data_IF_732341664551
#
_entry.id   IF_732341664551
#
_cell.length_a   1.000
_cell.length_b   1.000
_cell.length_c   1.000
_cell.angle_alpha   90.00
_cell.angle_beta   90.00
_cell.angle_gamma   90.00
#
_symmetry.space_group_name_H-M   'P 1'
#
loop_
_entity.id
_entity.type
_entity.pdbx_description
1 polymer ?
#
# COMPACT_ATOMS: atom_id res chain seq x y z
N UNK A 1 19.25 10.66 -13.47
CA UNK A 1 19.11 10.01 -11.79
C UNK A 1 18.11 8.92 -12.26
N UNK A 2 17.97 8.10 -11.23
CA UNK A 2 17.57 6.61 -11.92
C UNK A 2 16.65 6.97 -10.45
N UNK A 3 15.54 6.73 -10.07
CA UNK A 3 14.83 6.89 -8.52
C UNK A 3 14.33 5.67 -8.55
N UNK A 4 14.84 4.90 -7.79
CA UNK A 4 14.24 3.81 -7.28
C UNK A 4 13.65 3.74 -5.59
N UNK A 5 13.28 5.14 -5.20
CA UNK A 5 12.83 5.43 -3.77
C UNK A 5 11.54 4.95 -3.36
N UNK A 6 10.74 4.77 -3.95
CA UNK A 6 9.33 4.85 -4.34
C UNK A 6 8.79 5.03 -5.65
N UNK A 7 7.44 4.13 -6.01
CA UNK A 7 6.30 4.10 -7.25
C UNK A 7 6.12 5.33 -7.01
N UNK A 8 5.52 6.43 -5.37
CA UNK A 8 5.00 7.25 -5.37
C UNK A 8 5.67 8.82 -6.27
N UNK A 9 6.65 8.81 -6.62
CA UNK A 9 7.88 9.69 -7.57
C UNK A 9 6.98 9.59 -8.95
N UNK A 10 6.59 8.56 -9.41
CA UNK A 10 5.67 8.75 -10.64
C UNK A 10 4.99 10.11 -11.24
N UNK A 11 5.28 9.97 -12.29
CA UNK A 11 4.46 11.77 -13.13
C UNK A 11 3.44 11.33 -13.99
N UNK A 12 2.47 11.58 -13.68
CA UNK A 12 1.02 11.51 -14.54
C UNK A 12 1.73 11.87 -16.41
N UNK A 13 1.49 10.65 -17.37
CA UNK A 13 1.88 10.86 -18.48
C UNK A 13 1.15 12.27 -18.97
N UNK A 14 1.64 12.40 -20.51
CA UNK A 14 0.83 13.82 -21.48
C UNK A 14 -0.48 13.04 -21.55
N UNK A 15 -0.64 11.52 -22.36
CA UNK A 15 -2.13 10.94 -22.41
C UNK A 15 -2.88 11.18 -21.20
N UNK A 16 -2.47 10.94 -19.58
CA UNK A 16 -2.69 11.47 -18.44
C UNK A 16 -3.39 12.55 -18.25
N UNK A 17 -2.35 13.24 -18.11
CA UNK A 17 -2.95 15.34 -18.34
C UNK A 17 -3.76 15.40 -19.33
N UNK A 18 -3.55 15.35 -20.23
CA UNK A 18 -4.80 15.37 -21.50
C UNK A 18 -6.05 14.94 -20.94
N UNK A 19 -6.26 13.85 -20.41
CA UNK A 19 -7.74 13.25 -19.97
C UNK A 19 -7.87 14.08 -18.77
N UNK A 20 -7.30 14.44 -18.11
CA UNK A 20 -7.54 15.44 -16.71
C UNK A 20 -8.10 16.41 -16.90
N UNK A 21 -6.98 17.10 -18.09
CA UNK A 21 -7.30 18.69 -18.61
C UNK A 21 -8.69 18.71 -19.20
N UNK A 22 -9.07 18.12 -19.93
CA UNK A 22 -10.52 17.65 -20.69
C UNK A 22 -12.11 16.75 -19.16
N UNK A 23 -11.56 16.91 -18.15
CA UNK A 23 -13.06 16.48 -17.51
C UNK A 23 -13.87 17.28 -17.06
N UNK A 24 -14.84 16.16 -17.49
CA UNK A 24 -15.92 16.62 -16.87
C UNK A 24 -16.21 17.12 -15.24
N UNK A 25 -16.89 18.49 -14.81
CA UNK A 25 -16.30 18.47 -13.12
C UNK A 25 -17.69 19.17 -12.90
N UNK A 26 -18.08 19.07 -11.11
CA UNK A 26 -18.82 19.69 -10.75
C UNK A 26 -18.24 19.76 -9.50
N UNK A 27 -18.96 20.16 -8.44
CA UNK A 27 -18.79 20.15 -7.02
C UNK A 27 -19.25 18.74 -5.85
N UNK A 28 -17.83 18.22 -5.88
CA UNK A 28 -17.68 16.96 -5.11
C UNK A 28 -18.69 16.95 -3.68
N UNK A 29 -18.39 18.37 -3.34
CA UNK A 29 -19.46 18.49 -1.57
C UNK A 29 -20.73 18.58 -2.17
N UNK A 30 -21.59 19.04 -2.93
CA UNK A 30 -23.02 18.57 -3.51
C UNK A 30 -23.14 16.82 -4.28
N UNK A 31 -22.28 16.33 -4.22
CA UNK A 31 -22.07 15.01 -5.07
C UNK A 31 -22.31 15.14 -6.70
N UNK A 32 -22.30 16.95 -7.41
CA UNK A 32 -22.63 17.22 -8.36
C UNK A 32 -21.34 16.53 -9.53
N UNK A 33 -20.01 16.55 -9.52
CA UNK A 33 -18.64 15.62 -10.05
C UNK A 33 -18.89 14.50 -10.45
N UNK A 34 -19.45 14.51 -11.87
CA UNK A 34 -19.77 13.13 -12.19
C UNK A 34 -18.57 12.11 -12.89
N UNK A 35 -17.03 13.09 -12.61
CA UNK A 35 -16.06 12.08 -13.00
C UNK A 35 -15.69 11.28 -11.59
N UNK A 36 -16.01 12.10 -10.15
CA UNK A 36 -15.71 11.77 -8.99
C UNK A 36 -16.52 10.74 -8.76
N UNK A 37 -17.74 10.81 -8.87
CA UNK A 37 -18.74 9.85 -9.17
C UNK A 37 -18.88 8.23 -9.47
N UNK A 38 -18.30 8.67 -11.03
CA UNK A 38 -18.45 7.73 -11.60
C UNK A 38 -16.93 6.99 -11.18
N UNK A 39 -15.71 7.37 -11.00
CA UNK A 39 -14.49 6.76 -10.55
C UNK A 39 -15.03 6.00 -8.73
N UNK A 40 -16.05 6.47 -8.10
CA UNK A 40 -16.27 5.77 -7.10
C UNK A 40 -17.17 4.36 -7.46
N UNK A 41 -18.23 4.52 -8.04
CA UNK A 41 -18.58 3.62 -8.48
C UNK A 41 -18.06 2.14 -9.15
N UNK A 42 -17.04 2.86 -9.78
CA UNK A 42 -16.50 1.90 -10.77
C UNK A 42 -15.34 1.23 -10.15
N UNK A 43 -14.80 1.89 -8.97
CA UNK A 43 -13.65 1.20 -8.35
C UNK A 43 -14.29 0.70 -7.47
N UNK A 44 -15.45 0.64 -6.35
CA UNK A 44 -16.68 -0.19 -5.39
C UNK A 44 -16.80 -1.52 -6.27
N UNK A 45 -17.56 -0.96 -7.37
CA UNK A 45 -17.73 -2.71 -8.33
C UNK A 45 -17.06 -2.95 -8.80
N UNK A 46 -15.53 -3.14 -8.35
CA UNK A 46 -14.61 -3.90 -9.35
C UNK A 46 -14.35 -4.43 -7.94
N UNK A 47 -14.23 -4.21 -6.93
CA UNK A 47 -13.98 -4.42 -5.49
C UNK A 47 -15.08 -5.15 -4.95
N UNK A 48 -16.36 -5.60 -5.37
CA UNK A 48 -17.27 -5.73 -5.04
C UNK A 48 -18.51 -5.59 -3.90
N UNK A 49 -18.30 -3.92 -3.67
CA UNK A 49 -18.35 -3.01 -2.70
C UNK A 49 -20.01 -2.51 -3.24
N UNK A 50 -20.51 -1.74 -2.23
CA UNK A 50 -21.62 -0.82 -2.40
C UNK A 50 -21.49 0.39 -2.64
N UNK A 51 -20.24 0.78 -2.27
CA UNK A 51 -20.17 2.28 -2.75
C UNK A 51 -18.19 2.56 -2.15
N UNK A 52 -18.08 3.75 -3.02
CA UNK A 52 -16.21 4.38 -2.49
C UNK A 52 -16.83 5.73 -2.57
N UNK A 53 -15.63 6.02 -1.71
CA UNK A 53 -14.99 7.65 -1.16
C UNK A 53 -13.49 8.02 -1.74
N UNK A 54 -13.58 8.93 -2.62
CA UNK A 54 -12.73 9.36 -2.95
C UNK A 54 -11.64 10.64 -1.89
N UNK A 55 -10.60 10.06 -2.08
CA UNK A 55 -10.02 11.01 -0.94
C UNK A 55 -8.46 11.43 -1.19
N UNK A 56 -7.92 12.35 -1.28
CA UNK A 56 -6.78 12.80 -1.63
C UNK A 56 -5.30 11.88 -1.18
N UNK A 57 -5.41 11.39 -0.43
CA UNK A 57 -4.22 9.97 -0.22
C UNK A 57 -4.53 9.00 0.28
N UNK A 58 -4.11 7.93 0.64
CA UNK A 58 -4.04 6.83 0.72
C UNK A 58 -4.45 6.55 2.62
N UNK A 59 -3.25 7.40 3.13
CA UNK A 59 -3.62 7.71 4.63
C UNK A 59 -4.91 8.09 4.97
N UNK A 60 -5.45 9.15 4.46
CA UNK A 60 -7.05 9.08 4.94
C UNK A 60 -7.71 8.37 4.18
N UNK A 61 -7.39 7.76 3.41
CA UNK A 61 -8.61 6.31 2.84
C UNK A 61 -8.52 5.37 3.81
N UNK A 62 -7.25 5.21 4.91
CA UNK A 62 -7.04 4.09 5.88
C UNK A 62 -8.16 4.70 6.92
N UNK A 63 -7.49 5.77 7.20
CA UNK A 63 -8.25 6.53 8.55
C UNK A 63 -9.94 7.40 8.52
N UNK A 64 -10.34 6.96 7.24
CA UNK A 64 -11.45 7.08 7.57
C UNK A 64 -12.13 5.57 7.65
N UNK A 65 -11.66 4.43 7.08
CA UNK A 65 -11.76 3.31 6.45
C UNK A 65 -11.95 2.91 8.59
N UNK A 66 -10.79 3.29 9.01
CA UNK A 66 -10.97 2.52 10.51
C UNK A 66 -11.48 3.54 11.35
N UNK A 67 -11.98 4.94 11.04
CA UNK A 67 -12.71 5.15 12.51
C UNK A 67 -14.05 4.61 11.79
N UNK A 68 -14.75 4.14 11.09
CA UNK A 68 -15.66 3.26 10.59
C UNK A 68 -15.84 2.03 11.30
N UNK A 69 -15.07 1.38 11.81
CA UNK A 69 -14.71 0.42 12.27
C UNK A 69 -14.43 0.14 13.62
N UNK A 70 -13.57 1.10 14.29
CA UNK A 70 -13.22 1.02 15.82
C UNK A 70 -13.55 2.61 16.67
N UNK A 71 -14.36 2.47 17.25
CA UNK A 71 -14.99 3.68 18.06
C UNK A 71 -13.78 4.15 19.15
N UNK A 72 -13.52 5.29 19.58
CA UNK A 72 -12.66 6.26 20.45
C UNK A 72 -12.39 5.49 22.06
N UNK A 73 -11.18 4.84 21.93
CA UNK A 73 -10.98 3.98 23.31
C UNK A 73 -10.68 2.80 22.84
N UNK A 74 -11.57 2.21 21.42
CA UNK A 74 -11.27 0.78 20.96
C UNK A 74 -9.57 0.18 20.57
N UNK A 75 -9.83 -0.98 20.41
CA UNK A 75 -8.30 -1.33 19.56
C UNK A 75 -8.31 -1.95 18.22
N UNK A 76 -7.32 -1.29 17.44
CA UNK A 76 -6.84 -2.07 15.90
C UNK A 76 -5.89 -2.92 16.42
N UNK A 77 -6.09 -3.84 15.44
CA UNK A 77 -5.28 -4.82 15.52
C UNK A 77 -4.13 -4.52 13.62
N UNK A 78 -2.54 -4.88 14.04
CA UNK A 78 -2.38 -5.05 12.97
C UNK A 78 -0.87 -5.43 12.83
N UNK A 79 -0.41 -5.73 11.95
CA UNK A 79 0.91 -6.55 11.94
C UNK A 79 2.24 -5.11 12.58
N UNK A 80 3.12 -5.47 12.99
CA UNK A 80 3.90 -4.39 13.29
C UNK A 80 4.61 -3.17 12.79
N UNK A 81 5.31 -3.42 11.44
CA UNK A 81 5.42 -2.80 10.48
C UNK A 81 4.72 -2.46 9.13
N UNK A 82 3.13 -2.68 9.69
CA UNK A 82 2.45 -1.66 8.68
C UNK A 82 2.12 -0.89 8.36
N UNK A 83 2.19 -0.29 6.80
CA UNK A 83 1.92 1.42 7.04
C UNK A 83 0.74 2.08 7.85
N UNK A 84 0.13 1.79 7.99
CA UNK A 84 -1.07 2.77 8.78
C UNK A 84 -0.30 3.20 10.62
N UNK A 85 0.61 1.24 11.16
CA UNK A 85 1.20 2.26 12.55
C UNK A 85 2.54 3.12 12.32
N UNK A 86 3.52 2.45 11.09
CA UNK A 86 4.77 3.16 10.85
C UNK A 86 4.76 4.45 9.70
N UNK A 87 4.13 4.54 8.68
CA UNK A 87 4.17 5.65 8.16
C UNK A 87 2.98 6.43 8.15
N UNK A 88 1.83 6.82 8.89
CA UNK A 88 0.91 7.93 8.96
C UNK A 88 0.72 8.39 10.46
N UNK A 89 1.86 8.49 11.15
CA UNK A 89 2.06 9.68 12.19
C UNK A 89 1.53 9.48 13.39
N UNK A 90 1.08 8.08 13.28
CA UNK A 90 -0.14 8.09 14.75
C UNK A 90 -1.38 8.69 14.59
N UNK A 91 -1.56 8.57 13.16
CA UNK A 91 -2.57 9.18 13.05
C UNK A 91 -4.22 8.35 13.27
N UNK A 92 -3.94 7.14 13.50
CA UNK A 92 -5.02 6.22 14.32
C UNK A 92 -5.58 6.94 16.21
N UNK A 93 -4.43 7.29 16.17
CA UNK A 93 -4.59 7.94 17.89
C UNK A 93 -4.86 9.49 17.70
N UNK A 94 -4.69 10.20 17.15
CA UNK A 94 -5.05 11.68 16.69
C UNK A 94 -6.46 11.81 16.20
N UNK A 95 -6.45 10.95 14.93
CA UNK A 95 -7.99 11.37 14.82
C UNK A 95 -8.93 10.42 14.73
N UNK A 96 -8.41 9.08 15.37
CA UNK A 96 -9.86 8.62 15.96
C UNK A 96 -9.66 8.28 17.04
N UNK A 97 -8.98 8.56 18.40
CA UNK A 97 -8.91 8.30 19.60
C UNK A 97 -8.98 6.92 19.97
N UNK A 98 -8.17 5.88 19.22
CA UNK A 98 -8.02 4.21 18.75
C UNK A 98 -6.42 4.07 19.73
N UNK A 99 -6.57 2.88 20.38
CA UNK A 99 -5.23 2.28 20.42
C UNK A 99 -5.36 1.36 19.51
N UNK A 100 -3.57 1.00 19.25
CA UNK A 100 -3.55 -0.17 18.06
C UNK A 100 -2.06 -0.82 18.63
N UNK A 101 -2.49 -2.32 18.74
CA UNK A 101 -1.77 -3.69 19.11
C UNK A 101 -1.23 -4.36 18.22
N UNK A 102 -0.36 -4.92 18.25
CA UNK A 102 0.46 -5.29 16.91
C UNK A 102 1.12 -6.39 17.26
N UNK A 103 1.03 -7.06 16.14
CA UNK A 103 1.97 -8.60 15.89
C UNK A 103 3.20 -8.65 15.24
N UNK A 104 4.54 -9.22 15.40
CA UNK A 104 5.36 -9.24 14.14
C UNK A 104 5.22 -10.72 13.31
N UNK A 105 4.88 -10.30 12.22
CA UNK A 105 4.99 -11.16 10.99
C UNK A 105 6.58 -11.52 10.41
N UNK A 106 7.41 -12.01 9.78
CA UNK A 106 8.43 -12.05 9.13
C UNK A 106 8.07 -11.73 7.65
N UNK A 107 8.58 -10.57 7.17
CA UNK A 107 8.55 -9.66 5.57
C UNK A 107 6.63 -9.75 5.45
N UNK A 108 6.13 -9.47 7.01
CA UNK A 108 4.82 -8.82 7.47
C UNK A 108 3.98 -9.92 6.85
N UNK A 109 4.15 -11.01 6.58
CA UNK A 109 3.11 -12.31 5.93
C UNK A 109 1.95 -12.69 7.04
N UNK A 110 0.97 -12.77 6.38
CA UNK A 110 -0.26 -12.55 7.10
C UNK A 110 -0.04 -14.59 7.66
N UNK A 111 -0.11 -15.10 9.05
CA UNK A 111 -0.83 -15.91 9.65
C UNK A 111 -1.86 -15.74 10.42
N UNK A 112 -2.90 -16.00 10.08
CA UNK A 112 -4.43 -15.82 10.93
C UNK A 112 -4.58 -16.24 12.06
N UNK A 113 -4.00 -17.17 12.35
CA UNK A 113 -4.02 -17.88 13.83
C UNK A 113 -2.97 -16.94 14.51
N UNK A 114 -2.08 -16.31 14.02
CA UNK A 114 -1.14 -15.29 15.17
C UNK A 114 -1.74 -13.98 15.40
N UNK A 115 -2.63 -13.26 14.68
CA UNK A 115 -3.43 -12.68 14.63
C UNK A 115 -5.09 -12.94 15.72
N UNK A 116 -5.49 -13.92 15.05
CA UNK A 116 -6.79 -14.60 16.11
C UNK A 116 -5.83 -14.80 17.53
N UNK A 117 -5.04 -15.13 17.82
CA UNK A 117 -4.30 -15.46 19.37
C UNK A 117 -4.62 -14.61 19.97
N UNK A 118 -4.12 -13.19 19.42
CA UNK A 118 -4.03 -11.93 20.79
C UNK A 118 -5.16 -11.27 20.50
N UNK A 119 -6.40 -11.62 19.93
CA UNK A 119 -7.65 -10.55 19.59
C UNK A 119 -8.18 -10.61 20.76
N UNK A 120 -8.62 -9.89 21.26
CA UNK A 120 -9.77 -10.21 22.28
C UNK A 120 -10.89 -9.09 22.00
N UNK A 121 -12.38 -9.49 21.78
CA UNK A 121 -13.41 -8.71 21.11
C UNK A 121 -14.27 -8.27 22.43
N UNK A 122 -14.21 -9.07 23.62
CA UNK A 122 -15.29 -8.69 25.05
C UNK A 122 -13.64 -8.67 25.91
N UNK A 123 -12.96 -7.66 25.92
CA UNK A 123 -12.09 -8.02 27.51
C UNK A 123 -12.76 -7.26 28.57
N UNK A 124 -14.20 -7.26 28.68
CA UNK A 124 -14.71 -7.18 30.22
C UNK A 124 -14.36 -4.97 30.73
N UNK A 125 -14.70 -5.14 31.68
CA UNK A 125 -14.60 -3.77 32.73
C UNK A 125 -13.10 -3.24 32.44
N UNK A 126 -11.71 -3.81 32.22
CA UNK A 126 -10.75 -2.95 32.48
C UNK A 126 -9.91 -3.21 31.76
N UNK A 127 -10.16 -3.68 30.64
CA UNK A 127 -9.20 -4.28 29.56
C UNK A 127 -9.85 -3.16 28.21
N UNK A 128 -8.98 -3.19 26.60
CA UNK A 128 -9.35 -2.57 25.86
C UNK A 128 -9.51 -3.54 24.85
N UNK A 129 -11.33 -3.59 24.60
CA UNK A 129 -11.40 -4.73 23.54
C UNK A 129 -11.04 -3.98 22.23
N UNK A 130 -10.88 -5.41 20.96
CA UNK A 130 -10.27 -5.04 20.16
C UNK A 130 -11.66 -5.56 18.99
N UNK A 131 -11.24 -4.72 18.36
CA UNK A 131 -12.97 -4.29 17.46
C UNK A 131 -13.04 -4.79 15.64
N UNK A 132 -11.00 -4.18 15.47
CA UNK A 132 -10.70 -4.53 13.88
C UNK A 132 -9.81 -5.20 13.99
N UNK A 133 -9.50 -5.89 12.83
CA UNK A 133 -7.99 -6.25 12.35
C UNK A 133 -7.33 -5.59 10.93
N UNK A 134 -6.53 -5.10 11.20
CA UNK A 134 -6.40 -4.54 10.10
C UNK A 134 -5.09 -5.21 8.84
N UNK A 135 -5.05 -5.77 7.69
CA UNK A 135 -4.21 -6.45 7.02
C UNK A 135 -3.35 -5.49 5.82
N UNK A 136 -2.16 -5.62 5.78
CA UNK A 136 -1.75 -4.90 4.18
C UNK A 136 -1.43 -5.86 3.06
N UNK A 137 -1.65 -5.15 2.03
CA UNK A 137 -1.45 -6.21 0.66
C UNK A 137 -1.11 -5.49 -0.36
N UNK A 138 -0.16 -5.25 -0.74
CA UNK A 138 1.10 -5.63 -0.70
C UNK A 138 1.65 -5.49 0.50
N UNK A 139 2.15 -6.08 1.47
CA UNK A 139 3.02 -5.28 2.67
C UNK A 139 4.72 -4.30 2.37
N UNK A 140 4.73 -3.17 2.28
CA UNK A 140 5.32 -2.06 2.24
C UNK A 140 6.71 -2.77 2.33
N UNK A 141 6.92 -2.76 4.01
CA UNK A 141 8.13 -2.57 4.73
C UNK A 141 8.48 -4.26 4.82
N UNK A 142 7.21 -5.06 4.32
CA UNK A 142 7.85 -6.52 4.10
C UNK A 142 8.43 -6.76 2.69
N UNK A 143 8.64 -5.79 1.94
CA UNK A 143 9.56 -5.81 0.50
C UNK A 143 8.30 -6.02 -0.43
N UNK A 144 7.43 -5.81 -0.44
CA UNK A 144 6.14 -5.93 -1.35
C UNK A 144 4.98 -7.29 -1.30
N UNK A 145 5.28 -8.10 -0.54
CA UNK A 145 5.19 -9.09 -0.33
C UNK A 145 3.58 -9.05 -0.66
N UNK A 146 3.08 -10.40 -0.76
CA UNK A 146 1.64 -10.52 -1.36
C UNK A 146 0.98 -11.46 -0.53
N UNK A 147 -0.14 -11.20 0.65
CA UNK A 147 -0.78 -12.07 1.21
C UNK A 147 -1.09 -13.31 0.73
N UNK A 148 -1.59 -15.05 1.29
CA UNK A 148 -2.02 -15.53 0.90
C UNK A 148 -3.87 -15.04 1.17
N UNK A 149 -4.60 -15.74 0.37
CA UNK A 149 -6.00 -15.50 0.10
C UNK A 149 -6.28 -16.55 0.91
N UNK A 150 -5.88 -18.16 1.33
CA UNK A 150 -6.31 -18.86 2.44
C UNK A 150 -6.07 -18.21 3.47
N UNK A 151 -5.27 -17.73 4.15
CA UNK A 151 -4.99 -16.79 4.86
C UNK A 151 -5.74 -15.61 5.57
N UNK A 152 -5.83 -15.02 4.34
CA UNK A 152 -7.15 -14.01 4.28
C UNK A 152 -8.36 -14.71 4.64
N UNK A 153 -8.59 -15.81 4.43
CA UNK A 153 -9.93 -16.55 4.52
C UNK A 153 -9.74 -16.87 5.83
N UNK A 154 -8.55 -17.93 6.31
CA UNK A 154 -9.10 -17.79 7.73
C UNK A 154 -9.13 -17.16 8.73
N UNK A 155 -8.85 -15.84 8.66
CA UNK A 155 -8.37 -14.47 9.47
C UNK A 155 -9.87 -14.16 9.50
N UNK A 156 -10.79 -13.81 8.35
CA UNK A 156 -12.07 -13.75 8.16
C UNK A 156 -12.79 -14.88 9.11
N UNK A 157 -12.79 -15.75 8.65
CA UNK A 157 -13.84 -17.20 9.24
C UNK A 157 -13.46 -16.74 11.30
N UNK A 158 -12.42 -16.83 11.02
CA UNK A 158 -12.44 -16.38 13.16
C UNK A 158 -12.21 -15.09 13.30
N UNK A 159 -12.20 -13.83 12.39
CA UNK A 159 -12.46 -12.77 13.09
C UNK A 159 -14.27 -12.67 13.11
N UNK A 160 -14.43 -12.83 11.98
CA UNK A 160 -16.33 -13.19 12.28
C UNK A 160 -17.41 -13.86 13.24
N UNK A 161 -16.24 -15.16 13.55
CA UNK A 161 -16.64 -15.70 15.13
C UNK A 161 -17.19 -14.45 16.06
N UNK A 162 -15.38 -14.08 16.18
CA UNK A 162 -15.71 -12.88 17.63
C UNK A 162 -15.94 -11.52 17.22
N UNK A 163 -17.00 -11.10 15.81
CA UNK A 163 -17.17 -9.67 15.71
C UNK A 163 -16.64 -9.06 15.71
N UNK A 164 -15.35 -9.35 14.96
CA UNK A 164 -14.34 -8.46 14.80
C UNK A 164 -13.92 -8.06 13.72
N UNK A 165 -14.40 -6.69 12.63
CA UNK A 165 -13.98 -6.59 11.47
C UNK A 165 -13.06 -6.92 11.04
N UNK A 166 -12.86 -6.87 9.70
CA UNK A 166 -12.03 -6.27 9.09
C UNK A 166 -11.23 -5.41 8.56
N UNK A 167 -10.64 -4.90 8.07
CA UNK A 167 -9.62 -3.60 7.10
C UNK A 167 -8.53 -4.13 5.92
N UNK A 168 -9.02 -3.75 4.90
CA UNK A 168 -7.87 -4.22 4.07
C UNK A 168 -6.98 -2.58 3.81
N UNK A 169 -5.92 -2.43 4.22
CA UNK A 169 -5.23 -1.71 3.43
C UNK A 169 -4.14 -1.85 1.88
N UNK A 170 -5.20 -1.71 1.07
CA UNK A 170 -4.56 -2.28 -0.20
C UNK A 170 -4.12 -1.11 -1.31
N UNK A 171 -3.39 -0.13 -0.28
CA UNK A 171 -2.33 0.98 -1.24
C UNK A 171 -1.71 0.43 -2.72
N UNK A 172 -1.48 -0.93 -2.20
CA UNK A 172 -0.91 -1.84 -3.87
C UNK A 172 -1.45 -3.29 -3.76
N UNK A 173 -3.01 -3.09 -4.05
CA UNK A 173 -3.49 -4.11 -3.82
C UNK A 173 -3.74 -4.77 -5.24
N UNK A 174 -3.15 -3.65 -6.26
CA UNK A 174 -3.08 -3.54 -7.76
C UNK A 174 -2.14 -4.47 -8.28
N UNK A 175 -0.64 -4.63 -7.55
CA UNK A 175 0.47 -5.62 -7.79
C UNK A 175 0.22 -6.67 -6.96
N UNK A 176 -0.58 -7.02 -5.83
CA UNK A 176 -0.98 -8.45 -5.47
C UNK A 176 -2.26 -8.98 -6.30
N UNK A 177 -3.03 -8.55 -7.06
CA UNK A 177 -4.02 -9.01 -8.32
C UNK A 177 -3.06 -9.17 -9.26
N UNK A 178 -1.89 -8.56 -9.72
CA UNK A 178 -1.12 -9.00 -11.08
C UNK A 178 -0.21 -9.92 -10.58
N UNK A 179 0.27 -10.10 -9.44
CA UNK A 179 1.49 -11.38 -9.13
C UNK A 179 0.63 -12.49 -8.87
N UNK A 180 -0.22 -12.59 -8.04
CA UNK A 180 -1.13 -13.69 -7.65
C UNK A 180 -2.40 -14.26 -8.70
N UNK A 181 -2.86 -13.31 -9.54
CA UNK A 181 -4.08 -13.85 -9.50
C UNK A 181 -5.30 -13.56 -9.44
N UNK A 182 -5.50 -13.28 -8.24
CA UNK A 182 -6.50 -13.08 -7.55
C UNK A 182 -7.16 -12.04 -7.81
N UNK A 183 -8.37 -12.42 -7.77
CA UNK A 183 -9.50 -10.80 -8.06
C UNK A 183 -9.82 -9.96 -7.64
N UNK A 184 -10.30 -8.94 -7.70
CA UNK A 184 -10.20 -7.34 -6.34
C UNK A 184 -11.61 -8.05 -6.08
N UNK A 185 -12.58 -8.88 -6.34
CA UNK A 185 -13.56 -8.85 -5.70
C UNK A 185 -13.99 -10.03 -4.44
N UNK A 186 -12.73 -10.94 -4.77
CA UNK A 186 -12.29 -12.08 -3.88
C UNK A 186 -11.61 -11.28 -2.55
N UNK A 187 -11.05 -10.40 -3.31
CA UNK A 187 -10.10 -9.47 -1.77
C UNK A 187 -11.58 -8.88 -1.26
N UNK A 188 -12.07 -8.41 -1.75
CA UNK A 188 -13.44 -7.23 -1.60
C UNK A 188 -14.61 -7.90 -0.70
N UNK A 189 -14.49 -9.57 -0.90
CA UNK A 189 -15.10 -9.96 -0.23
C UNK A 189 -14.85 -10.39 1.56
N UNK A 190 -14.00 -10.23 2.00
CA UNK A 190 -13.37 -10.56 3.35
C UNK A 190 -12.95 -9.28 3.70
N UNK A 191 -13.08 -8.57 3.59
CA UNK A 191 -12.91 -7.06 4.17
C UNK A 191 -14.25 -6.48 4.06
N UNK A 192 -14.42 -5.72 5.41
CA UNK A 192 -16.11 -4.45 5.82
C UNK A 192 -15.49 -3.47 4.97
N UNK A 193 -13.86 -2.65 4.85
CA UNK A 193 -13.42 -1.60 4.58
C UNK A 193 -12.48 -1.99 3.61
N UNK A 194 -11.87 -1.51 2.63
CA UNK A 194 -11.24 -1.44 1.71
C UNK A 194 -10.19 0.19 1.36
N UNK A 195 -8.77 0.31 1.25
CA UNK A 195 -8.24 1.11 0.60
C UNK A 195 -7.69 1.03 -0.23
N UNK A 196 -7.62 1.61 -1.46
CA UNK A 196 -6.60 1.45 -2.65
C UNK A 196 -6.10 2.71 -3.05
N UNK A 197 -5.27 2.70 -3.72
CA UNK A 197 -4.52 3.73 -4.03
C UNK A 197 -4.56 3.76 -5.47
N UNK A 198 -4.68 5.23 -6.14
CA UNK A 198 -3.93 5.37 -7.51
C UNK A 198 -2.93 6.00 -7.66
N UNK A 199 -2.11 6.57 -7.06
CA UNK A 199 -1.45 7.64 -6.82
C UNK A 199 0.29 6.83 -6.73
N UNK A 200 0.58 5.80 -7.01
CA UNK A 200 1.72 4.86 -6.86
C UNK A 200 2.29 3.85 -7.95
N UNK A 201 2.19 3.01 -8.52
CA UNK A 201 2.56 1.95 -9.40
C UNK A 201 1.58 2.53 -10.42
N UNK A 202 0.52 2.98 -10.14
CA UNK A 202 -0.73 2.96 -11.34
C UNK A 202 -0.41 4.44 -12.12
N UNK A 203 0.18 5.28 -11.76
CA UNK A 203 0.54 6.73 -12.14
C UNK A 203 -0.01 7.79 -12.23
N UNK A 204 -1.48 7.99 -10.89
CA UNK A 204 -1.68 8.93 -10.71
C UNK A 204 -1.34 10.31 -9.84
N UNK A 205 -1.70 11.21 -9.93
CA UNK A 205 -0.43 12.27 -9.33
C UNK A 205 -1.06 12.20 -7.77
N UNK A 206 -2.65 11.99 -7.55
CA UNK A 206 -3.17 12.05 -6.26
C UNK A 206 -4.49 11.29 -7.12
N UNK A 207 -4.89 10.08 -5.36
CA UNK A 207 -6.15 9.94 -5.17
C UNK A 207 -6.10 8.42 -4.45
N UNK A 208 -6.77 8.42 -3.74
CA UNK A 208 -7.13 7.03 -3.15
C UNK A 208 -8.58 6.90 -3.05
N UNK A 209 -9.20 5.54 -2.55
CA UNK A 209 -10.37 5.65 -2.04
C UNK A 209 -10.71 4.33 -0.94
N UNK A 210 -11.58 5.47 0.00
CA UNK A 210 -12.19 4.02 0.79
C UNK A 210 -14.05 3.25 0.55
N UNK A 211 -13.26 2.35 0.39
CA UNK A 211 -14.65 1.22 -0.43
C UNK A 211 -15.74 0.46 0.56
N UNK A 212 -16.85 0.51 0.99
CA UNK A 212 -17.60 0.04 2.20
C UNK A 212 -18.79 -0.30 1.45
N UNK A 213 -19.78 -0.34 2.77
CA UNK A 213 -20.85 -0.07 2.26
C UNK A 213 -21.96 1.05 2.05
N UNK A 214 -22.67 1.54 1.44
CA UNK A 214 -23.26 2.87 1.27
C UNK A 214 -23.37 3.38 2.53
N UNK A 215 -23.96 2.62 3.49
CA UNK A 215 -24.07 3.29 5.43
C UNK A 215 -22.94 3.53 5.69
N UNK A 216 -21.68 3.09 5.68
CA UNK A 216 -20.50 3.73 6.07
C UNK A 216 -19.90 4.53 5.41
N UNK A 217 -20.02 4.76 3.89
CA UNK A 217 -19.48 5.50 3.00
C UNK A 217 -19.90 6.99 3.22
N UNK A 218 -21.68 6.85 3.51
CA UNK A 218 -22.13 7.93 3.88
C UNK A 218 -21.69 8.82 4.86
N UNK A 219 -21.29 7.82 6.33
CA UNK A 219 -20.85 7.94 7.60
C UNK A 219 -19.38 8.61 7.94
N UNK A 220 -18.69 8.42 6.56
CA UNK A 220 -17.17 8.17 6.52
C UNK A 220 -17.21 9.79 5.49
N UNK A 221 -18.34 10.35 4.41
CA UNK A 221 -17.80 11.52 3.99
C UNK A 221 -17.96 12.90 4.62
N UNK A 222 -18.70 13.47 5.41
CA UNK A 222 -18.53 14.48 6.57
C UNK A 222 -17.28 14.23 7.32
N UNK A 223 -16.60 13.53 7.64
CA UNK A 223 -15.41 13.18 8.30
C UNK A 223 -14.11 13.16 7.10
N UNK A 224 -14.67 13.35 6.21
CA UNK A 224 -13.65 13.28 5.07
C UNK A 224 -13.37 15.19 5.10
N UNK A 225 -14.52 15.46 5.01
CA UNK A 225 -14.85 17.08 5.32
C UNK A 225 -13.75 17.79 6.27
N UNK A 226 -14.38 17.24 7.73
CA UNK A 226 -13.51 17.65 8.74
C UNK A 226 -12.25 17.72 8.78
N UNK A 227 -11.72 16.48 8.07
CA UNK A 227 -9.73 16.45 8.11
C UNK A 227 -9.62 17.22 6.94
N UNK A 228 -10.50 18.45 6.51
CA UNK A 228 -10.22 19.32 4.92
C UNK A 228 -9.73 18.70 4.00
N UNK A 229 -10.51 17.32 3.59
CA UNK A 229 -10.54 16.70 2.16
C UNK A 229 -11.53 16.86 1.53
N UNK A 230 -12.94 17.80 1.78
CA UNK A 230 -13.64 18.14 1.03
C UNK A 230 -13.36 19.21 -0.15
N UNK A 231 -13.35 18.58 -1.33
CA UNK A 231 -12.39 19.36 -2.55
C UNK A 231 -13.58 20.04 -3.16
N UNK A 232 -13.41 20.47 -3.97
CA UNK A 232 -14.73 21.28 -5.00
C UNK A 232 -14.81 20.38 -6.33
N UNK A 233 -14.09 21.22 -7.47
CA UNK A 233 -13.71 20.43 -9.08
C UNK A 233 -12.93 19.40 -9.04
N UNK A 234 -12.69 18.35 -8.24
CA UNK A 234 -12.10 17.29 -8.26
C UNK A 234 -12.18 16.07 -9.17
N UNK A 235 -12.69 16.11 -10.02
CA UNK A 235 -13.13 15.47 -11.55
C UNK A 235 -11.79 14.95 -11.83
N UNK A 236 -11.01 16.52 -12.17
CA UNK A 236 -9.74 16.47 -12.78
C UNK A 236 -8.67 15.77 -11.81
N UNK A 237 -8.89 15.12 -11.42
CA UNK A 237 -7.92 14.39 -10.55
C UNK A 237 -8.45 12.87 -10.77
N UNK A 238 -9.82 12.68 -10.68
CA UNK A 238 -10.19 11.38 -10.72
C UNK A 238 -10.17 10.81 -12.03
N UNK A 239 -10.36 11.75 -13.32
CA UNK A 239 -9.97 11.21 -14.33
C UNK A 239 -8.63 10.37 -14.74
N UNK A 240 -7.53 10.76 -13.94
CA UNK A 240 -6.53 10.44 -13.94
C UNK A 240 -6.42 8.86 -13.03
N UNK A 241 -7.57 9.14 -12.29
CA UNK A 241 -7.65 7.39 -11.90
C UNK A 241 -8.18 6.66 -12.27
N UNK A 242 -9.66 7.50 -13.80
CA UNK A 242 -9.51 6.13 -15.01
C UNK A 242 -9.10 5.90 -15.71
N UNK A 243 -7.97 7.04 -16.04
CA UNK A 243 -6.81 6.49 -17.08
C UNK A 243 -5.95 5.41 -16.49
N UNK A 244 -5.67 5.65 -15.02
CA UNK A 244 -4.91 5.06 -14.49
C UNK A 244 -5.16 3.20 -14.54
N UNK A 245 -6.37 3.45 -14.38
CA UNK A 245 -6.98 1.68 -14.10
C UNK A 245 -7.39 1.17 -15.61
N UNK A 246 -7.47 1.99 -16.79
CA UNK A 246 -7.80 1.34 -18.25
C UNK A 246 -6.53 1.00 -18.54
N UNK A 247 -5.12 1.61 -18.21
CA UNK A 247 -4.27 1.79 -18.82
C UNK A 247 -3.14 1.18 -18.24
N UNK A 248 -2.67 1.10 -17.03
CA UNK A 248 -1.82 0.87 -15.93
C UNK A 248 -1.56 -0.37 -15.07
N UNK A 249 -2.80 -1.18 -14.87
CA UNK A 249 -2.70 -2.29 -13.80
C UNK A 249 -1.64 -3.19 -14.67
N UNK A 250 -2.34 -3.96 -15.61
CA UNK A 250 -1.57 -4.73 -16.33
C UNK A 250 0.13 -4.21 -16.94
N UNK A 251 0.26 -3.68 -17.10
CA UNK A 251 1.71 -3.03 -16.83
C UNK A 251 2.67 -3.08 -15.47
N UNK A 252 1.90 -3.48 -14.69
CA UNK A 252 2.25 -3.47 -13.17
C UNK A 252 3.46 -5.03 -13.36
N UNK A 253 3.26 -5.69 -13.62
CA UNK A 253 4.14 -7.39 -14.24
C UNK A 253 5.12 -6.37 -14.70
N UNK A 254 5.12 -5.65 -15.58
CA UNK A 254 6.87 -5.02 -16.27
C UNK A 254 8.23 -4.86 -14.92
N UNK A 255 6.96 -3.83 -14.03
CA UNK A 255 7.59 -3.41 -12.55
C UNK A 255 8.52 -5.03 -12.02
N UNK A 256 7.37 -5.95 -11.49
CA UNK A 256 7.70 -6.99 -11.14
C UNK A 256 9.13 -7.49 -12.06
N UNK A 257 8.55 -7.59 -13.04
CA UNK A 257 9.78 -8.25 -13.42
C UNK A 257 11.45 -7.36 -13.39
N UNK A 258 11.15 -6.22 -13.33
CA UNK A 258 12.71 -5.13 -13.19
C UNK A 258 12.93 -5.38 -11.73
N UNK A 259 11.88 -5.44 -10.79
CA UNK A 259 12.56 -5.44 -9.64
C UNK A 259 13.06 -7.02 -9.11
N UNK A 260 12.16 -8.30 -9.72
CA UNK A 260 13.18 -9.77 -9.68
C UNK A 260 14.31 -9.44 -10.50
N UNK A 261 14.34 -9.06 -11.46
CA UNK A 261 15.91 -8.62 -12.20
C UNK A 261 17.16 -8.00 -11.03
N UNK A 262 16.70 -7.06 -10.65
CA UNK A 262 17.70 -6.45 -9.45
C UNK A 262 18.02 -7.80 -8.20
N UNK A 263 17.06 -7.93 -8.11
CA UNK A 263 17.26 -9.35 -6.89
C UNK A 263 18.09 -10.15 -6.90
N UNK A 264 18.08 -10.69 -8.42
CA UNK A 264 18.38 -11.88 -8.57
C UNK A 264 20.10 -11.32 -9.19
N UNK A 265 20.70 -10.22 -9.36
CA UNK A 265 21.78 -10.03 -10.06
C UNK A 265 22.47 -9.41 -8.31
N UNK A 266 22.02 -9.05 -7.63
CA UNK A 266 22.33 -9.13 -6.16
C UNK A 266 22.25 -10.83 -5.62
N UNK A 267 21.13 -11.57 -5.60
CA UNK A 267 21.44 -12.77 -5.12
C UNK A 267 22.80 -13.59 -5.40
N UNK A 268 23.31 -13.31 -7.06
CA UNK A 268 24.75 -14.18 -7.36
C UNK A 268 25.64 -13.52 -6.53
N UNK A 269 25.56 -12.53 -6.17
CA UNK A 269 26.99 -11.80 -5.62
C UNK A 269 26.69 -11.86 -3.78
N UNK A 270 25.51 -11.70 -2.95
CA UNK A 270 25.24 -11.60 -1.68
C UNK A 270 24.02 -11.80 -1.60
N UNK A 271 23.68 -13.47 -1.35
CA UNK A 271 22.38 -14.45 -1.19
C UNK A 271 22.05 -13.90 -0.09
N UNK A 272 22.82 -13.34 0.97
CA UNK A 272 22.30 -13.08 2.52
C UNK A 272 21.18 -11.60 2.28
N UNK A 273 22.02 -10.80 1.53
CA UNK A 273 20.80 -9.50 1.43
C UNK A 273 19.96 -9.29 0.89
N UNK A 274 19.50 -10.13 -0.14
CA UNK A 274 18.24 -10.74 -0.84
C UNK A 274 17.93 -11.79 -1.06
N UNK A 275 16.54 -12.55 -0.73
CA UNK A 275 16.54 -13.87 -1.73
C UNK A 275 15.54 -13.42 -2.89
N UNK A 276 16.08 -13.48 -3.92
CA UNK A 276 15.27 -13.32 -5.46
C UNK A 276 14.22 -14.09 -5.22
N UNK A 277 13.63 -15.28 -4.92
CA UNK A 277 12.51 -16.12 -5.10
C UNK A 277 11.34 -15.28 -4.03
N UNK A 278 11.54 -14.70 -3.19
CA UNK A 278 10.91 -14.02 -2.51
C UNK A 278 10.34 -12.53 -2.45
N UNK A 279 11.31 -12.08 -3.90
CA UNK A 279 10.76 -10.62 -4.16
C UNK A 279 9.78 -11.01 -5.54
N UNK A 280 8.15 -10.91 -4.77
CA UNK A 280 6.87 -10.79 -5.20
C UNK A 280 6.08 -10.13 -5.93
N UNK A 281 6.62 -8.89 -5.90
CA UNK A 281 6.07 -7.39 -6.42
C UNK A 281 7.26 -6.06 -7.39
N UNK A 282 7.10 -4.76 -7.19
CA UNK A 282 8.01 -4.03 -7.60
C UNK A 282 8.89 -3.66 -6.25
N UNK A 283 9.11 -4.17 -4.80
CA UNK A 283 9.77 -3.84 -4.05
C UNK A 283 11.14 -4.89 -3.91
N UNK A 284 11.85 -4.45 -3.68
CA UNK A 284 13.41 -5.32 -3.60
C UNK A 284 13.85 -4.63 -2.17
N UNK A 285 13.85 -5.56 -0.99
CA UNK A 285 14.30 -5.33 0.39
C UNK A 285 15.84 -5.75 0.77
N UNK A 286 16.39 -5.19 0.80
CA UNK A 286 17.78 -5.41 1.00
C UNK A 286 18.40 -5.64 2.76
N UNK A 287 18.35 -6.53 2.92
CA UNK A 287 18.88 -6.66 4.39
C UNK A 287 20.50 -6.47 4.61
N UNK A 288 20.80 -5.72 5.14
CA UNK A 288 22.35 -5.44 5.25
C UNK A 288 22.97 -5.95 6.51
N UNK A 289 22.01 -6.78 7.68
CA UNK A 289 22.55 -7.17 8.69
C UNK A 289 24.05 -8.18 8.38
N UNK A 290 25.26 -7.66 9.23
CA UNK A 290 26.14 -8.39 9.33
C UNK A 290 27.15 -7.92 8.39
N UNK A 291 26.74 -6.76 7.51
CA UNK A 291 28.26 -6.73 6.62
C UNK A 291 28.09 -5.20 7.07
N UNK A 292 29.47 -4.60 6.30
CA UNK A 292 30.40 -3.35 7.29
C UNK A 292 30.26 -2.06 6.74
N UNK A 293 28.70 -2.05 6.10
CA UNK A 293 28.02 -1.18 5.72
C UNK A 293 26.61 -0.67 6.08
N UNK A 294 25.91 0.30 6.29
CA UNK A 294 24.95 1.18 6.83
C UNK A 294 24.09 1.17 5.36
N UNK A 295 22.07 0.92 6.08
CA UNK A 295 22.02 1.41 4.57
C UNK A 295 22.05 2.72 4.16
N UNK A 296 22.67 3.91 5.22
CA UNK A 296 22.20 4.70 4.55
C UNK A 296 23.66 5.64 3.84
N UNK A 297 25.04 4.57 4.43
CA UNK A 297 26.16 4.52 3.67
C UNK A 297 25.75 4.01 2.17
N UNK A 298 24.86 2.73 2.01
CA UNK A 298 25.00 2.16 0.72
C UNK A 298 23.73 3.10 -0.18
N UNK A 299 23.12 4.34 0.19
CA UNK A 299 22.48 4.71 -0.51
C UNK A 299 22.78 6.17 -0.81
N UNK A 300 23.81 6.51 0.29
CA UNK A 300 24.79 7.79 0.00
C UNK A 300 25.98 6.91 -1.23
N UNK A 301 26.62 5.84 -1.79
CA UNK A 301 26.97 5.39 -2.26
C UNK A 301 26.29 5.17 -4.32
N UNK A 302 25.20 4.68 -3.88
CA UNK A 302 24.04 4.59 -4.77
C UNK A 302 23.86 5.72 -5.20
N UNK A 303 23.60 6.86 -4.74
CA UNK A 303 23.36 8.38 -5.28
C UNK A 303 24.46 9.23 -5.73
N UNK A 304 25.95 8.57 -5.63
CA UNK A 304 27.30 8.90 -6.20
C UNK A 304 27.33 8.34 -7.82
N UNK A 305 26.41 7.02 -8.04
CA UNK A 305 26.35 6.60 -9.12
C UNK A 305 25.35 6.87 -9.87
N UNK A 306 24.58 7.81 -9.57
CA UNK A 306 22.95 8.19 -9.88
C UNK A 306 22.04 7.85 -9.64
N UNK A 307 21.62 6.71 -8.89
CA UNK A 307 20.93 5.94 -8.22
C UNK A 307 20.66 6.31 -7.27
N UNK A 308 19.28 5.96 -6.84
CA UNK A 308 18.28 6.86 -5.34
C UNK A 308 17.63 5.59 -5.14
N UNK A 309 18.15 4.77 -3.77
CA UNK A 309 16.79 3.69 -2.81
C UNK A 309 16.59 5.06 -1.27
N UNK A 310 16.15 4.11 -0.84
CA UNK A 310 14.90 4.43 0.68
C UNK A 310 16.12 3.79 1.65
N UNK A 311 17.00 4.21 2.47
CA UNK A 311 17.36 3.61 3.55
C UNK A 311 16.01 3.95 5.14
N UNK A 312 15.53 2.68 5.05
CA UNK A 312 14.35 2.61 6.28
C UNK A 312 14.55 2.50 7.10
N UNK A 313 15.88 1.70 7.53
CA UNK A 313 16.71 1.48 9.01
C UNK A 313 18.09 1.23 8.92
N UNK A 314 18.80 1.01 9.64
CA UNK A 314 19.88 1.14 9.92
C UNK A 314 20.65 0.30 9.07
N UNK A 315 20.27 -1.01 8.84
CA UNK A 315 20.56 -2.08 8.02
C UNK A 315 19.53 -2.72 6.81
N UNK A 316 18.45 -1.47 6.41
CA UNK A 316 17.49 -1.63 5.60
C UNK A 316 17.29 -0.64 4.27
N UNK A 317 17.62 -1.34 3.29
CA UNK A 317 17.96 -0.25 2.15
C UNK A 317 16.52 -0.82 0.87
N UNK A 318 15.47 -0.05 0.69
CA UNK A 318 14.53 -0.36 -0.16
C UNK A 318 14.37 0.42 -1.38
N UNK A 319 14.77 -0.47 -2.41
CA UNK A 319 14.49 -0.36 -4.01
C UNK A 319 12.98 -0.36 -4.60
N UNK A 320 12.53 0.32 -5.07
CA UNK A 320 11.35 0.44 -6.04
C UNK A 320 10.83 0.66 -7.30
N UNK A 321 10.60 -0.76 -7.91
CA UNK A 321 10.38 -0.57 -10.15
C UNK A 321 9.55 0.30 -9.70
N UNK A 322 8.95 1.00 -11.07
CA UNK A 322 7.74 1.99 -11.52
C UNK A 322 7.83 2.26 -12.47
N UNK A 323 6.85 2.83 -13.46
CA UNK A 323 6.53 3.17 -14.85
C UNK A 323 7.89 4.35 -15.33
N UNK A 324 8.39 5.03 -14.59
CA UNK A 324 9.64 5.88 -15.19
C UNK A 324 10.74 5.21 -15.08
N UNK A 325 10.77 3.97 -14.61
CA UNK A 325 12.94 3.31 -14.83
C UNK A 325 12.37 2.28 -16.07
N UNK A 326 13.35 2.54 -16.66
CA UNK A 326 13.79 1.73 -18.12
C UNK A 326 14.34 0.98 -17.69
N UNK A 327 14.28 -0.97 -18.41
CA UNK A 327 15.27 -1.83 -18.98
C UNK A 327 16.63 -1.40 -18.62
N UNK A 328 17.21 -0.14 -19.43
CA UNK A 328 18.38 0.80 -19.22
C UNK A 328 18.86 0.98 -18.46
N UNK A 329 17.76 1.42 -17.70
CA UNK A 329 18.13 2.10 -16.22
C UNK A 329 18.47 0.84 -15.20
N UNK A 330 17.68 -0.02 -15.43
CA UNK A 330 17.61 -1.47 -14.42
C UNK A 330 19.44 -2.25 -14.88
N UNK A 331 19.65 -2.11 -16.11
CA UNK A 331 20.76 -2.77 -16.30
C UNK A 331 21.83 -1.93 -15.55
N UNK A 332 21.53 -0.90 -15.77
CA UNK A 332 22.88 0.17 -14.97
C UNK A 332 23.04 -0.55 -13.20
N UNK A 333 21.58 -0.51 -12.81
CA UNK A 333 21.61 -1.07 -11.26
C UNK A 333 22.01 -1.97 -11.20
N UNK A 334 21.76 -3.14 -11.73
CA UNK A 334 22.28 -4.40 -12.10
C UNK A 334 23.97 -4.67 -12.08
N UNK A 335 24.64 -3.68 -12.71
CA UNK A 335 25.88 -3.90 -12.44
C UNK A 335 26.07 -2.88 -11.42
N UNK A 336 25.85 -1.98 -11.17
CA UNK A 336 26.44 -0.94 -10.26
C UNK A 336 26.45 -1.94 -8.47
N UNK A 337 25.10 -1.97 -8.57
CA UNK A 337 24.42 -2.38 -6.98
C UNK A 337 25.72 -3.82 -6.35
N UNK A 338 25.57 -4.97 -7.30
CA UNK A 338 26.17 -5.77 -6.99
C UNK A 338 27.57 -5.50 -6.55
N UNK A 339 28.54 -4.75 -7.36
CA UNK A 339 30.08 -4.11 -7.12
C UNK A 339 29.99 -3.58 -5.83
N UNK A 340 29.38 -2.88 -5.43
CA UNK A 340 28.74 -1.72 -4.24
C UNK A 340 29.02 -2.70 -2.78
N UNK A 341 27.78 -4.26 -3.41
CA UNK A 341 27.63 -4.83 -2.33
C UNK A 341 29.22 -6.10 -1.77
N UNK A 342 29.81 -6.17 -3.16
CA UNK A 342 30.91 -6.98 -2.65
C UNK A 342 31.92 -5.97 -1.70
N UNK A 343 32.66 -5.07 -2.34
CA UNK A 343 33.22 -4.18 -1.35
C UNK A 343 32.82 -4.11 0.04
N UNK A 344 31.59 -4.32 -0.01
CA UNK A 344 30.78 -4.30 1.43
C UNK A 344 31.22 -5.64 2.50
N UNK A 345 31.49 -6.75 1.78
CA UNK A 345 31.81 -7.97 2.28
C UNK A 345 33.62 -7.89 2.53
N UNK A 346 34.27 -7.63 1.80
CA UNK A 346 35.48 -7.86 2.14
C UNK A 346 36.38 -6.49 3.22
N UNK A 347 35.23 -5.77 3.32
CA UNK A 347 36.08 -4.84 4.38
C UNK A 347 35.67 -5.19 5.89
#
# INVERSE_FOLDING_TARGET
MIDLRSDTVTKPSDQMRNVMAAAPVGDDVYGEDPTINSLEERVSAMFGKEAGLFSPSGSLANQLAIRMLVNPGEELLTETNSHIVRAELGAGAVFSGITTRTWLAPRGLLKAEEALAIAKPDSGPYLVSTTAIAVENTHNFGGGTVQSIDEIKKLYAGASKLGIALHLDGARVWNAHVASGVDFKEYGKYFETVSVCLSKGLGAPVGSLMLSTKERVAKARPWRKRYGAGMRQAGILAAAGHFALDNNIKRLADDHKLAKSIATAIYEVAPKVVNAAEVDTNIVGLDLTGLSITAAELSAQLKENGILGSALGPTYLRLVTHMDVSEKDIAKVNQILPELLQRAFVA
#
